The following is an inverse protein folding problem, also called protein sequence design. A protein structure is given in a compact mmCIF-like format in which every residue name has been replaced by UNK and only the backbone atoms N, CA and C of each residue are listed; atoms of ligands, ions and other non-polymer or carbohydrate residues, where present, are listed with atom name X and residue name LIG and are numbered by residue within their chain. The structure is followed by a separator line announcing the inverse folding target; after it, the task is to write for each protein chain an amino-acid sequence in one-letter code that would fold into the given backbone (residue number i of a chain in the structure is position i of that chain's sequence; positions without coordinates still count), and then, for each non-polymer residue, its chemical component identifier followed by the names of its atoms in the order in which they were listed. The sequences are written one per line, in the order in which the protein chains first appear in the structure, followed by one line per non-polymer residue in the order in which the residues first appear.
data_IF_853953410031
#
_entry.id   IF_853953410031
#
_cell.length_a   1.000
_cell.length_b   1.000
_cell.length_c   1.000
_cell.angle_alpha   90.00
_cell.angle_beta   90.00
_cell.angle_gamma   90.00
#
_symmetry.space_group_name_H-M   'P 1'
#
loop_
_entity.id
_entity.type
_entity.pdbx_description
1 polymer ?
#
# COMPACT_ATOMS: atom_id res chain seq x y z
N UNK A 1 8.54 33.97 -24.51
CA UNK A 1 9.46 32.78 -23.32
C UNK A 1 8.16 31.87 -22.94
N UNK A 2 7.95 31.01 -24.17
CA UNK A 2 7.56 29.73 -24.31
C UNK A 2 7.49 28.85 -23.07
N UNK A 3 6.38 28.36 -22.87
CA UNK A 3 6.40 27.31 -22.18
C UNK A 3 7.07 26.13 -21.74
N UNK A 4 8.47 25.96 -21.48
CA UNK A 4 9.46 24.87 -21.06
C UNK A 4 8.89 24.75 -19.63
N UNK A 5 8.30 24.76 -19.00
CA UNK A 5 7.40 23.91 -17.51
C UNK A 5 6.42 22.99 -17.97
N UNK A 6 6.62 22.28 -18.63
CA UNK A 6 5.42 21.35 -18.71
C UNK A 6 5.72 19.86 -18.91
N UNK A 7 6.90 19.30 -19.07
CA UNK A 7 7.29 17.82 -19.08
C UNK A 7 7.95 17.44 -18.25
N UNK A 8 8.16 18.33 -16.89
CA UNK A 8 9.19 17.39 -16.18
C UNK A 8 8.20 17.53 -14.47
N UNK A 9 7.51 18.41 -13.93
CA UNK A 9 6.69 18.88 -13.07
C UNK A 9 5.29 18.12 -12.78
N UNK A 10 5.42 16.95 -13.31
CA UNK A 10 4.07 16.29 -13.43
C UNK A 10 4.59 14.48 -12.15
N UNK A 11 5.63 14.23 -11.70
CA UNK A 11 6.46 13.71 -11.14
C UNK A 11 6.51 13.60 -9.74
N UNK A 12 6.44 14.85 -8.98
CA UNK A 12 6.62 15.06 -7.69
C UNK A 12 5.43 14.46 -6.76
N UNK A 13 6.01 14.45 -6.06
CA UNK A 13 5.09 14.19 -4.21
C UNK A 13 4.44 14.93 -3.71
N UNK A 14 4.72 16.04 -3.83
CA UNK A 14 3.81 17.35 -3.92
C UNK A 14 2.49 17.61 -4.79
N UNK A 15 2.96 17.39 -5.73
CA UNK A 15 1.98 17.11 -7.03
C UNK A 15 0.96 16.21 -6.63
N UNK A 16 1.37 14.93 -6.91
CA UNK A 16 0.39 13.80 -6.51
C UNK A 16 -0.62 14.03 -4.85
N UNK A 17 0.03 14.34 -4.14
CA UNK A 17 -0.27 14.76 -2.88
C UNK A 17 -1.21 15.56 -3.37
N UNK A 18 -1.24 16.89 -3.67
CA UNK A 18 -2.40 17.80 -3.84
C UNK A 18 -3.30 17.35 -5.16
N UNK A 19 -3.37 16.58 -5.60
CA UNK A 19 -4.08 16.10 -7.13
C UNK A 19 -4.98 15.31 -6.08
N UNK A 20 -4.37 14.36 -5.20
CA UNK A 20 -4.97 13.29 -4.14
C UNK A 20 -6.07 14.26 -2.90
N UNK A 21 -5.31 15.33 -2.91
CA UNK A 21 -6.22 16.18 -1.78
C UNK A 21 -7.80 16.90 -2.60
N UNK A 22 -7.52 17.36 -3.85
CA UNK A 22 -8.31 17.75 -4.73
C UNK A 22 -9.30 17.27 -5.03
N UNK A 23 -9.08 15.21 -4.99
CA UNK A 23 -10.18 14.42 -4.70
C UNK A 23 -10.91 14.07 -3.72
N UNK A 24 -10.29 15.03 -2.68
CA UNK A 24 -10.87 14.65 -1.32
C UNK A 24 -10.08 13.32 -0.66
N UNK A 25 -8.99 13.11 -1.09
CA UNK A 25 -8.20 12.85 -0.12
C UNK A 25 -7.45 13.44 0.80
N UNK A 26 -7.86 14.03 1.83
CA UNK A 26 -7.13 14.87 2.78
C UNK A 26 -6.84 13.41 4.06
N UNK A 27 -7.29 12.70 4.36
CA UNK A 27 -6.74 12.18 5.67
C UNK A 27 -5.52 11.13 4.87
N UNK A 28 -4.55 11.63 6.24
CA UNK A 28 -3.26 10.76 6.43
C UNK A 28 -3.83 9.02 7.16
N UNK A 29 -3.21 8.30 6.39
CA UNK A 29 -3.40 7.34 6.97
C UNK A 29 -2.18 6.41 7.08
N UNK A 30 -1.56 5.58 8.42
CA UNK A 30 -0.62 4.86 9.01
C UNK A 30 -1.08 3.59 9.25
N UNK A 31 -0.29 2.30 8.55
CA UNK A 31 -0.07 0.87 8.75
C UNK A 31 0.41 0.90 10.25
N UNK A 32 0.02 0.48 11.13
CA UNK A 32 0.22 -0.19 12.30
C UNK A 32 0.14 -1.60 12.45
N UNK A 33 0.86 -2.69 13.74
CA UNK A 33 0.57 -3.74 13.80
C UNK A 33 -0.94 -4.15 14.28
N UNK A 34 -2.45 -3.23 14.30
CA UNK A 34 -3.44 -3.49 14.15
C UNK A 34 -4.08 -3.24 13.50
N UNK A 35 -3.60 -2.96 12.23
CA UNK A 35 -4.11 -2.31 10.62
C UNK A 35 -3.59 -0.87 10.59
N UNK A 36 -5.13 -0.09 9.20
CA UNK A 36 -4.56 0.74 9.23
C UNK A 36 -5.47 1.79 10.04
N UNK A 37 -4.41 2.46 10.13
CA UNK A 37 -4.75 3.68 11.55
C UNK A 37 -5.37 5.40 10.68
N UNK A 38 -6.04 5.90 10.19
CA UNK A 38 -6.26 7.43 10.24
C UNK A 38 -6.20 8.38 10.92
N UNK A 39 -4.79 9.10 10.96
CA UNK A 39 -4.20 10.37 11.53
C UNK A 39 -4.77 11.21 12.51
N UNK A 40 -6.09 11.52 11.27
CA UNK A 40 -7.07 12.76 11.96
C UNK A 40 -7.84 12.30 12.28
N UNK A 41 -8.62 11.43 12.20
CA UNK A 41 -9.95 10.62 12.85
C UNK A 41 -9.60 10.19 13.94
N UNK A 42 -8.11 9.60 14.13
CA UNK A 42 -7.90 8.54 14.93
C UNK A 42 -8.52 6.98 14.96
N UNK A 43 -9.07 6.78 13.83
CA UNK A 43 -10.04 5.56 13.39
C UNK A 43 -8.82 4.32 12.86
N UNK A 44 -8.90 3.02 13.23
CA UNK A 44 -8.85 2.19 12.79
C UNK A 44 -9.59 1.18 11.78
N UNK A 45 -8.88 1.07 10.58
CA UNK A 45 -9.48 0.41 9.72
C UNK A 45 -8.76 -1.05 9.65
N UNK A 46 -9.76 -2.08 9.21
CA UNK A 46 -9.26 -3.51 8.98
C UNK A 46 -8.88 -3.27 7.11
N UNK A 47 -8.18 -4.75 6.84
CA UNK A 47 -8.42 -4.70 5.27
C UNK A 47 -8.91 -4.95 4.54
N UNK A 48 -9.95 -5.62 5.41
CA UNK A 48 -11.73 -5.99 4.57
C UNK A 48 -11.95 -4.63 4.29
N UNK A 49 -12.02 -3.33 5.14
CA UNK A 49 -13.17 -2.05 5.08
C UNK A 49 -11.95 -0.97 4.35
N UNK A 50 -10.99 -1.03 3.73
CA UNK A 50 -9.92 -0.83 3.01
C UNK A 50 -10.16 -1.20 1.49
N UNK A 51 -9.99 -0.14 0.69
CA UNK A 51 -9.60 -0.61 -0.73
C UNK A 51 -8.20 0.08 -1.16
N UNK A 52 -7.66 0.13 -2.16
CA UNK A 52 -6.39 0.47 -2.53
C UNK A 52 -6.82 1.04 -3.88
N UNK A 53 -7.30 2.08 -4.30
CA UNK A 53 -7.33 2.78 -5.36
C UNK A 53 -6.29 3.06 -6.30
N UNK A 54 -5.18 3.34 -5.82
CA UNK A 54 -4.17 3.98 -6.63
C UNK A 54 -2.65 3.54 -5.88
N UNK A 55 -1.53 3.55 -6.16
CA UNK A 55 -0.41 3.58 -6.06
C UNK A 55 0.87 4.65 -6.58
N UNK A 56 1.55 5.21 -6.38
CA UNK A 56 2.51 6.39 -6.64
C UNK A 56 3.52 6.02 -6.02
N UNK A 57 4.68 5.50 -6.92
CA UNK A 57 6.34 5.12 -6.87
C UNK A 57 6.49 6.30 -7.30
N UNK A 58 7.73 6.92 -6.19
CA UNK A 58 8.50 8.23 -6.24
C UNK A 58 9.86 7.59 -6.18
N UNK A 59 10.89 7.99 -6.99
CA UNK A 59 12.24 7.66 -6.86
C UNK A 59 12.77 9.17 -6.41
N UNK A 60 13.14 9.01 -5.06
CA UNK A 60 14.45 10.24 -4.56
C UNK A 60 15.39 10.25 -5.47
N UNK A 61 15.37 11.55 -5.66
CA UNK A 61 16.72 12.33 -6.86
C UNK A 61 17.62 12.01 -5.83
N UNK A 62 17.82 11.62 -4.54
CA UNK A 62 19.01 11.91 -3.88
C UNK A 62 19.99 11.04 -3.56
N UNK A 63 19.43 9.97 -3.19
CA UNK A 63 19.38 8.40 -2.56
C UNK A 63 18.61 7.53 -3.13
N UNK A 64 19.13 6.32 -3.69
CA UNK A 64 18.33 5.19 -4.16
C UNK A 64 17.49 4.62 -2.55
N UNK A 65 17.84 5.08 -1.45
CA UNK A 65 16.75 4.47 -0.41
C UNK A 65 15.81 5.45 0.03
N UNK A 66 15.71 6.51 -0.89
CA UNK A 66 14.71 7.84 -0.36
C UNK A 66 13.57 7.15 -1.84
N UNK A 67 13.54 5.92 -1.94
CA UNK A 67 12.34 5.40 -2.65
C UNK A 67 10.97 5.61 -2.06
N UNK A 68 9.93 5.99 -2.11
CA UNK A 68 8.93 6.17 -1.09
C UNK A 68 7.55 5.95 -2.06
N UNK A 69 6.85 5.20 -1.70
CA UNK A 69 5.37 4.51 -2.15
C UNK A 69 4.02 5.57 -1.47
N UNK A 70 3.73 6.24 -2.42
CA UNK A 70 2.00 6.81 -1.67
C UNK A 70 0.64 5.68 -2.31
N UNK A 71 0.58 5.37 -1.39
CA UNK A 71 -0.72 4.54 -1.63
C UNK A 71 -1.96 5.33 -1.11
N UNK A 72 -3.16 5.59 -2.48
CA UNK A 72 -3.87 6.53 -2.03
C UNK A 72 -4.69 4.99 -1.85
N UNK A 73 -6.06 5.42 -0.59
CA UNK A 73 -6.89 4.43 -0.56
C UNK A 73 -7.98 4.68 0.03
N UNK A 74 -9.03 4.61 -0.27
CA UNK A 74 -10.50 4.45 0.25
C UNK A 74 -10.76 3.64 1.26
N UNK A 75 -11.96 4.03 2.29
CA UNK A 75 -12.30 3.21 3.49
C UNK A 75 -14.03 2.97 2.97
N UNK A 76 -14.29 1.83 3.19
CA UNK A 76 -15.79 1.50 3.04
C UNK A 76 -17.10 2.24 3.70
N UNK A 77 -16.42 3.15 4.82
CA UNK A 77 -17.01 4.83 4.78
C UNK A 77 -16.87 5.52 4.24
N UNK A 78 -16.39 5.76 3.24
CA UNK A 78 -16.48 7.00 1.90
C UNK A 78 -15.36 7.62 2.70
N UNK A 79 -14.09 7.01 3.65
CA UNK A 79 -13.23 8.14 3.68
C UNK A 79 -11.84 7.79 3.04
N UNK A 80 -11.37 8.84 2.27
CA UNK A 80 -10.52 8.59 1.11
C UNK A 80 -9.00 9.13 2.14
N UNK A 81 -8.30 8.67 1.67
CA UNK A 81 -6.64 9.01 2.30
C UNK A 81 -5.56 8.51 1.92
N UNK A 82 -4.16 8.91 2.23
CA UNK A 82 -2.90 8.27 1.85
C UNK A 82 -2.21 7.99 2.70
N UNK A 83 -1.69 7.20 1.99
CA UNK A 83 -0.26 6.32 3.17
C UNK A 83 1.02 6.43 2.30
N UNK A 84 1.90 7.09 2.37
CA UNK A 84 3.27 7.31 2.52
C UNK A 84 4.06 5.85 3.29
N UNK A 85 4.60 5.21 2.36
CA UNK A 85 5.81 4.34 2.87
C UNK A 85 7.01 4.40 2.05
N UNK A 86 8.31 4.61 2.91
CA UNK A 86 9.62 5.03 2.45
C UNK A 86 9.62 3.45 2.70
N UNK A 87 9.90 2.81 0.76
CA UNK A 87 10.57 1.65 0.70
C UNK A 87 12.04 1.31 0.66
N UNK A 88 12.26 1.34 1.49
CA UNK A 88 13.64 0.67 1.00
C UNK A 88 14.26 -0.45 1.84
N UNK A 89 15.60 -0.75 2.01
CA UNK A 89 16.24 -1.83 3.20
C UNK A 89 15.71 -2.50 3.94
N UNK A 90 14.84 -1.21 5.08
CA UNK A 90 13.87 -1.96 6.03
C UNK A 90 12.12 -1.18 5.81
N UNK A 91 12.22 -1.55 4.39
CA UNK A 91 10.69 -1.44 4.55
C UNK A 91 9.36 -2.28 5.10
N UNK A 92 8.61 -1.98 5.85
CA UNK A 92 7.92 -2.31 7.10
C UNK A 92 7.33 -2.81 6.87
N UNK A 93 7.59 -4.60 7.16
CA UNK A 93 7.10 -5.94 7.00
C UNK A 93 5.20 -5.70 7.40
N UNK A 94 4.75 -4.81 8.15
CA UNK A 94 3.83 -4.71 8.34
C UNK A 94 2.56 -3.79 7.17
N UNK A 95 3.61 -2.85 6.38
CA UNK A 95 2.91 -2.82 5.42
C UNK A 95 2.80 -3.39 3.96
N UNK A 96 3.70 -4.31 4.06
CA UNK A 96 4.02 -5.80 2.79
C UNK A 96 2.57 -6.24 3.13
N UNK A 97 3.00 -6.59 4.56
CA UNK A 97 1.65 -8.05 5.07
C UNK A 97 -0.13 -7.08 4.17
N UNK A 98 0.04 -5.68 5.13
CA UNK A 98 -1.39 -5.25 5.39
C UNK A 98 -2.12 -5.40 3.55
N UNK A 99 -0.63 -4.70 2.58
CA UNK A 99 -1.12 -4.34 1.05
C UNK A 99 -1.47 -5.83 0.65
N UNK A 100 -0.82 -6.84 0.75
CA UNK A 100 -0.68 -8.57 0.56
C UNK A 100 -2.16 -8.75 0.75
N UNK A 101 -2.70 -8.90 2.21
CA UNK A 101 -4.00 -8.87 2.50
C UNK A 101 -5.00 -8.22 1.94
N UNK A 102 -4.59 -6.97 1.25
CA UNK A 102 -6.33 -6.02 1.16
C UNK A 102 -6.19 -6.66 -0.32
N UNK A 103 -5.18 -7.00 -1.00
CA UNK A 103 -5.27 -7.16 -2.55
C UNK A 103 -5.87 -8.85 -2.10
N UNK A 104 -5.28 -9.48 -1.76
CA UNK A 104 -5.63 -11.07 -1.52
C UNK A 104 -7.44 -11.45 -1.32
N UNK A 105 -8.38 -10.25 -0.30
CA UNK A 105 -9.57 -9.96 -0.08
C UNK A 105 -10.06 -9.34 -1.14
N UNK A 106 -9.31 -8.48 -2.00
CA UNK A 106 -10.45 -8.18 -3.17
C UNK A 106 -9.79 -9.26 -4.56
N UNK A 107 -9.01 -10.11 -4.44
CA UNK A 107 -8.72 -11.35 -5.46
C UNK A 107 -9.95 -12.44 -5.11
N UNK A 108 -9.89 -13.02 -3.45
CA UNK A 108 -10.72 -13.92 -3.12
C UNK A 108 -12.27 -13.65 -3.35
N UNK A 109 -12.80 -11.81 -3.82
CA UNK A 109 -14.02 -11.89 -3.51
C UNK A 109 -13.87 -12.22 -5.05
N UNK A 110 -13.36 -12.49 -6.01
CA UNK A 110 -13.15 -13.34 -7.01
C UNK A 110 -13.17 -15.18 -6.77
N UNK A 111 -13.83 -15.99 -7.05
CA UNK A 111 -13.37 -17.04 -6.55
C UNK A 111 -12.20 -18.15 -7.15
N UNK A 112 -11.62 -17.53 -8.01
CA UNK A 112 -10.89 -18.06 -9.46
C UNK A 112 -9.55 -18.35 -8.82
N UNK A 113 -8.84 -17.85 -7.71
CA UNK A 113 -7.72 -18.07 -7.48
C UNK A 113 -7.05 -18.84 -5.93
N UNK A 114 -7.87 -19.85 -5.39
CA UNK A 114 -7.53 -20.28 -4.48
C UNK A 114 -6.51 -22.12 -4.76
N UNK A 115 -5.40 -21.37 -5.06
CA UNK A 115 -4.46 -22.34 -5.61
C UNK A 115 -3.28 -22.32 -4.69
N UNK A 116 -3.49 -22.99 -3.69
CA UNK A 116 -2.55 -24.38 -3.34
C UNK A 116 -1.35 -23.72 -2.65
N UNK A 117 -0.91 -23.57 -1.97
CA UNK A 117 0.46 -24.04 -1.32
C UNK A 117 0.38 -25.14 0.08
N UNK A 118 0.77 -26.21 -0.18
CA UNK A 118 0.57 -27.48 0.64
C UNK A 118 1.82 -26.70 1.34
N UNK A 119 2.84 -26.35 2.22
CA UNK A 119 3.55 -26.45 3.10
C UNK A 119 3.58 -27.53 4.89
N UNK A 120 2.83 -28.50 4.47
CA UNK A 120 2.97 -29.52 5.74
C UNK A 120 3.24 -30.65 5.18
N UNK A 121 4.63 -31.15 5.01
CA UNK A 121 5.30 -32.31 5.27
C UNK A 121 6.30 -32.41 5.95
N UNK A 122 5.97 -32.66 7.43
CA UNK A 122 7.66 -32.80 8.49
C UNK A 122 8.28 -34.41 8.27
N UNK A 123 9.53 -34.26 7.47
CA UNK A 123 10.30 -35.89 7.86
C UNK A 123 9.32 -37.32 7.41
N UNK A 124 10.14 -38.06 6.87
CA UNK A 124 10.22 -39.22 6.93
C UNK A 124 11.13 -39.69 7.67
N UNK A 125 11.08 -40.64 8.91
CA UNK A 125 11.61 -41.37 10.10
C UNK A 125 11.60 -42.71 9.03
N UNK A 126 12.90 -42.81 8.87
CA UNK A 126 13.67 -44.47 8.82
C UNK A 126 12.53 -45.75 9.26
N UNK A 127 12.77 -46.25 7.82
CA UNK A 127 12.16 -47.58 8.03
C UNK A 127 12.33 -47.95 6.51
N UNK A 128 13.07 -49.48 5.92
CA UNK A 128 13.57 -50.70 6.87
C UNK A 128 14.57 -51.39 5.86
N UNK A 129 15.07 -52.32 6.26
CA UNK A 129 15.54 -53.41 6.71
C UNK A 129 16.00 -54.18 5.27
#
# INVERSE_FOLDING_TARGET
MDSEIEKTEMRSMASCMNKLHIQGFTENFMINEYGLRALNSEKYYTPEEVKITDFYRFEGESDPADNSILYALETRDGVKGMVSDAYGAYGDNKIMKFMARVEEIMKNTNPKFAGENNTNSPQVPDVNS
#
